data_IF_544652398986
#
_entry.id   IF_544652398986
#
_cell.length_a   1.000
_cell.length_b   1.000
_cell.length_c   1.000
_cell.angle_alpha   90.00
_cell.angle_beta   90.00
_cell.angle_gamma   90.00
#
_symmetry.space_group_name_H-M   'P 1'
#
loop_
_entity.id
_entity.type
_entity.pdbx_description
1 polymer ?
#
# COMPACT_ATOMS: atom_id res chain seq x y z
N UNK A 1 13.79 -4.50 14.92
CA UNK A 1 14.93 -5.74 15.27
C UNK A 1 14.73 -6.82 13.61
N UNK A 2 13.63 -7.74 14.30
CA UNK A 2 13.07 -9.22 13.81
C UNK A 2 12.92 -8.71 12.08
N UNK A 3 12.26 -7.90 11.84
CA UNK A 3 12.00 -7.26 10.71
C UNK A 3 13.18 -7.48 9.31
N UNK A 4 14.44 -6.99 9.90
CA UNK A 4 15.12 -6.43 9.77
C UNK A 4 16.48 -7.70 9.20
N UNK A 5 16.43 -8.83 10.23
CA UNK A 5 16.58 -10.26 9.83
C UNK A 5 15.50 -11.27 8.81
N UNK A 6 14.56 -10.87 8.57
CA UNK A 6 13.58 -11.22 7.78
C UNK A 6 13.91 -10.69 6.34
N UNK A 7 14.37 -9.54 6.32
CA UNK A 7 14.62 -9.16 5.03
C UNK A 7 15.98 -9.67 4.32
N UNK A 8 16.86 -10.14 5.04
CA UNK A 8 18.31 -10.87 3.94
C UNK A 8 17.50 -11.76 2.73
N UNK A 9 16.24 -12.37 3.27
CA UNK A 9 16.26 -13.75 2.32
C UNK A 9 15.06 -13.75 1.52
N UNK A 10 14.61 -12.77 1.22
CA UNK A 10 13.31 -12.42 0.10
C UNK A 10 13.52 -11.13 -1.06
N UNK A 11 13.74 -11.38 -1.97
CA UNK A 11 14.23 -10.80 -3.33
C UNK A 11 12.99 -9.51 -3.51
N UNK A 12 12.23 -9.45 -2.58
CA UNK A 12 11.68 -8.18 -2.49
C UNK A 12 12.26 -6.65 -2.52
N UNK A 13 12.53 -6.00 -3.49
CA UNK A 13 12.64 -4.54 -3.73
C UNK A 13 12.81 -4.15 -2.17
N UNK A 14 14.24 -3.79 -1.56
CA UNK A 14 14.06 -2.98 -0.10
C UNK A 14 13.31 -1.84 0.14
N UNK A 15 13.29 -1.01 -1.38
CA UNK A 15 12.69 0.17 -1.50
C UNK A 15 11.16 0.24 -0.77
N UNK A 16 10.36 -0.84 -1.21
CA UNK A 16 9.37 -1.28 -0.79
C UNK A 16 8.93 -1.28 0.72
N UNK A 17 9.61 -2.02 1.06
CA UNK A 17 9.91 -2.23 2.71
C UNK A 17 10.27 -0.75 3.61
N UNK A 18 11.21 -0.28 2.89
CA UNK A 18 11.54 0.83 3.49
C UNK A 18 10.45 1.97 3.17
N UNK A 19 9.68 1.83 2.54
CA UNK A 19 8.64 3.29 2.42
C UNK A 19 7.63 2.76 3.48
N UNK A 20 7.12 1.18 3.33
CA UNK A 20 6.09 0.79 4.49
C UNK A 20 6.80 0.87 5.88
N UNK A 21 7.82 0.85 6.77
CA UNK A 21 8.18 1.53 7.43
C UNK A 21 8.43 2.69 7.57
N UNK A 22 8.37 3.61 6.56
CA UNK A 22 8.29 5.26 6.47
C UNK A 22 6.84 5.85 7.19
N UNK A 23 6.20 4.98 6.19
CA UNK A 23 4.67 5.35 6.51
C UNK A 23 4.46 5.02 7.76
N UNK A 24 4.63 3.43 8.47
CA UNK A 24 4.47 3.15 9.56
C UNK A 24 4.83 4.04 10.70
N UNK A 25 5.70 4.53 10.19
CA UNK A 25 6.88 5.18 11.31
C UNK A 25 5.94 6.54 11.45
N UNK A 26 5.67 7.42 10.55
CA UNK A 26 5.15 8.75 10.33
C UNK A 26 3.71 9.13 11.20
N UNK A 27 2.75 7.91 10.32
CA UNK A 27 1.83 7.10 11.06
C UNK A 27 1.00 7.06 12.37
N UNK A 28 2.30 6.10 13.21
CA UNK A 28 2.40 6.17 14.56
C UNK A 28 2.69 7.30 14.85
N UNK A 29 3.65 7.92 14.73
CA UNK A 29 3.79 9.61 14.92
C UNK A 29 2.62 10.48 15.49
N UNK A 30 1.83 10.48 14.22
CA UNK A 30 0.64 10.97 14.15
C UNK A 30 -0.30 10.61 15.11
N UNK A 31 -0.73 9.31 15.06
CA UNK A 31 -1.50 8.91 16.03
C UNK A 31 -1.21 9.19 17.18
N UNK A 32 0.30 9.15 17.87
CA UNK A 32 0.29 9.58 19.07
C UNK A 32 0.01 11.13 19.53
N UNK A 33 0.20 11.52 18.88
CA UNK A 33 0.12 13.07 18.53
C UNK A 33 -1.46 13.04 18.75
N UNK A 34 -2.01 12.56 18.00
CA UNK A 34 -3.87 12.89 18.36
C UNK A 34 -4.64 12.24 19.38
N UNK A 35 -3.70 11.33 20.29
CA UNK A 35 -3.85 10.67 21.41
C UNK A 35 -3.80 11.81 22.29
N UNK A 36 -2.49 12.53 22.65
CA UNK A 36 -2.72 13.37 23.86
C UNK A 36 -3.20 15.02 23.08
N UNK A 37 -3.24 15.46 21.71
CA UNK A 37 -4.44 16.06 21.47
C UNK A 37 -5.88 16.19 22.08
N UNK A 38 -6.39 14.78 22.19
CA UNK A 38 -7.99 14.36 22.22
C UNK A 38 -7.65 14.41 23.82
N UNK A 39 -6.56 13.35 24.27
CA UNK A 39 -6.94 14.06 26.15
C UNK A 39 -6.58 15.40 26.26
N UNK A 40 -5.89 15.83 26.08
CA UNK A 40 -6.12 17.61 26.41
C UNK A 40 -7.04 18.30 26.45
N UNK A 41 -7.57 17.73 25.06
CA UNK A 41 -9.48 19.03 24.40
C UNK A 41 -10.18 18.33 25.11
N UNK A 42 -10.63 17.21 25.58
CA UNK A 42 -11.60 16.78 26.78
C UNK A 42 -11.07 17.23 28.45
N UNK A 43 -9.65 17.53 28.63
CA UNK A 43 -9.57 17.91 29.94
C UNK A 43 -9.82 19.69 29.84
N UNK A 44 -9.88 20.12 28.83
CA UNK A 44 -9.83 21.48 28.74
C UNK A 44 -11.37 21.78 28.86
N UNK A 45 -12.27 21.16 27.88
CA UNK A 45 -13.80 21.20 27.76
C UNK A 45 -14.02 20.90 29.49
N UNK A 46 -14.10 19.57 29.48
CA UNK A 46 -14.74 18.68 31.13
C UNK A 46 -14.54 18.77 32.44
N UNK A 47 -13.11 19.01 32.20
CA UNK A 47 -12.30 18.69 33.61
C UNK A 47 -11.07 17.92 33.40
N UNK A 48 -10.86 18.01 35.14
CA UNK A 48 -9.43 16.64 35.13
C UNK A 48 -9.95 15.68 35.36
N UNK A 49 -10.70 15.61 35.76
CA UNK A 49 -11.42 14.16 35.56
C UNK A 49 -12.38 13.47 34.81
N UNK A 50 -12.89 13.89 34.23
CA UNK A 50 -13.69 13.39 32.77
C UNK A 50 -12.12 12.96 31.93
N UNK A 51 -11.33 14.06 31.80
CA UNK A 51 -9.81 13.74 30.97
C UNK A 51 -9.30 12.29 31.47
N UNK A 52 -9.00 12.03 32.56
CA UNK A 52 -8.50 10.90 33.07
C UNK A 52 -9.48 9.43 33.03
N UNK A 53 -10.61 9.60 32.87
CA UNK A 53 -11.52 8.29 32.39
C UNK A 53 -11.18 8.67 30.95
N UNK A 54 -11.51 9.57 30.12
CA UNK A 54 -10.57 9.44 28.86
C UNK A 54 -9.74 8.69 28.25
N UNK A 55 -8.92 9.31 29.41
CA UNK A 55 -7.11 8.72 29.06
C UNK A 55 -7.53 7.30 28.87
N UNK A 56 -8.08 6.93 30.18
CA UNK A 56 -8.02 5.27 30.60
C UNK A 56 -9.06 4.52 29.36
N UNK A 57 -9.98 4.77 29.04
CA UNK A 57 -11.00 4.34 28.21
C UNK A 57 -10.65 4.39 26.43
N UNK A 58 -10.60 5.64 26.02
CA UNK A 58 -10.53 6.01 24.85
C UNK A 58 -8.75 5.86 24.42
N UNK A 59 -7.91 6.32 25.45
CA UNK A 59 -6.28 6.12 24.83
C UNK A 59 -5.63 4.28 24.63
N UNK A 60 -6.66 3.38 25.38
CA UNK A 60 -6.40 1.97 24.48
C UNK A 60 -7.07 1.93 23.12
N UNK A 61 -8.36 2.31 22.98
CA UNK A 61 -8.76 2.50 21.77
C UNK A 61 -8.11 3.28 20.87
N UNK A 62 -7.60 4.39 20.70
CA UNK A 62 -6.74 4.83 19.53
C UNK A 62 -5.45 4.03 19.19
N UNK A 63 -5.05 2.81 20.32
CA UNK A 63 -3.75 1.94 19.84
C UNK A 63 -4.32 0.75 18.59
N UNK A 64 -6.03 0.14 19.28
CA UNK A 64 -6.79 -0.27 18.61
C UNK A 64 -7.03 -0.42 17.04
N UNK A 65 -7.82 1.21 17.33
CA UNK A 65 -7.65 1.87 15.73
C UNK A 65 -6.89 1.91 15.11
N UNK A 66 -5.44 2.18 15.44
CA UNK A 66 -4.28 1.93 14.87
C UNK A 66 -4.02 1.14 13.99
N UNK A 67 -4.18 -0.27 14.84
CA UNK A 67 -3.71 -1.42 14.44
C UNK A 67 -4.44 -1.34 13.59
N UNK A 68 -5.82 -1.87 13.42
CA UNK A 68 -6.49 -2.31 11.90
C UNK A 68 -6.24 -1.05 11.14
N UNK A 69 -6.21 0.02 11.00
CA UNK A 69 -6.07 1.08 10.04
C UNK A 69 -4.94 0.57 9.43
N UNK A 70 -3.39 0.48 10.45
CA UNK A 70 -2.44 -0.30 9.66
C UNK A 70 -1.88 -1.49 8.85
N UNK A 71 -2.92 -1.91 9.32
CA UNK A 71 -3.46 -3.38 8.82
C UNK A 71 -4.31 -3.32 7.01
N UNK A 72 -5.26 -2.05 7.03
CA UNK A 72 -5.66 -2.11 5.88
C UNK A 72 -5.02 -1.35 5.18
N UNK A 73 -4.65 0.03 5.77
CA UNK A 73 -3.07 0.33 5.10
C UNK A 73 -2.16 -0.36 4.30
N UNK A 74 -1.75 -1.59 4.59
CA UNK A 74 -0.69 -2.35 4.40
C UNK A 74 -1.72 -3.31 3.06
N UNK A 75 -2.76 -3.44 2.90
CA UNK A 75 -3.54 -4.35 2.65
C UNK A 75 -4.13 -3.86 0.92
N UNK A 76 -4.36 -1.89 0.97
CA UNK A 76 -4.56 -1.77 -0.05
C UNK A 76 -3.74 -1.19 -0.59
N UNK A 77 -2.20 -0.79 -0.50
CA UNK A 77 -1.61 -0.59 -1.06
C UNK A 77 -0.69 -1.84 -1.46
N UNK A 78 -1.12 -2.75 -0.90
CA UNK A 78 -0.42 -4.24 -1.69
C UNK A 78 -1.62 -4.66 -2.78
N UNK A 79 -3.09 -4.69 -2.64
CA UNK A 79 -3.71 -4.92 -3.42
C UNK A 79 -3.51 -3.54 -4.94
N UNK A 80 -3.01 -2.38 -4.56
CA UNK A 80 -3.34 -1.31 -5.50
C UNK A 80 -2.37 -1.45 -6.59
N UNK A 81 -1.26 -2.24 -5.74
CA UNK A 81 0.31 -2.24 -6.38
C UNK A 81 0.32 -3.49 -7.31
N UNK A 82 -0.57 -4.60 -7.08
CA UNK A 82 -0.75 -5.61 -7.97
C UNK A 82 -1.47 -5.44 -8.71
N UNK A 83 -2.72 -4.73 -9.05
CA UNK A 83 -3.24 -4.12 -9.83
C UNK A 83 -2.52 -3.08 -11.10
N UNK A 84 -1.73 -2.52 -10.49
CA UNK A 84 -0.97 -1.74 -11.47
C UNK A 84 -0.12 -2.15 -12.19
N UNK A 85 0.43 -3.68 -11.71
CA UNK A 85 1.62 -4.38 -11.92
C UNK A 85 1.11 -5.43 -13.28
N UNK A 86 -0.61 -5.97 -12.79
CA UNK A 86 -1.31 -6.42 -13.84
C UNK A 86 -1.61 -6.17 -15.14
N UNK A 87 -1.67 -4.42 -14.73
CA UNK A 87 -2.14 -3.48 -15.74
C UNK A 87 -0.98 -3.34 -16.86
N UNK A 88 -0.12 -3.41 -16.17
CA UNK A 88 1.20 -3.01 -17.14
C UNK A 88 1.53 -4.40 -17.93
N UNK A 89 1.60 -5.75 -16.79
CA UNK A 89 1.99 -6.82 -17.57
C UNK A 89 1.20 -6.94 -18.75
N UNK A 90 -0.42 -7.13 -18.46
CA UNK A 90 -1.74 -6.93 -19.50
C UNK A 90 -1.10 -6.11 -21.05
N UNK A 91 -1.25 -4.97 -21.02
CA UNK A 91 -0.64 -4.01 -21.89
C UNK A 91 0.90 -4.12 -22.40
N UNK A 92 1.67 -4.79 -21.95
CA UNK A 92 3.24 -5.75 -22.52
C UNK A 92 2.52 -6.59 -23.23
N UNK A 93 1.46 -7.68 -23.03
CA UNK A 93 1.40 -8.69 -23.55
C UNK A 93 0.47 -8.41 -24.86
N UNK A 94 -0.40 -7.74 -24.72
CA UNK A 94 -1.18 -6.69 -25.36
C UNK A 94 -0.72 -6.51 -26.85
N UNK A 95 0.70 -5.71 -26.67
CA UNK A 95 1.64 -4.64 -27.75
C UNK A 95 2.36 -5.84 -28.46
N UNK A 96 2.44 -7.55 -27.90
CA UNK A 96 3.34 -8.05 -28.51
C UNK A 96 2.60 -9.10 -29.47
N UNK A 97 1.06 -9.17 -29.28
CA UNK A 97 0.19 -10.10 -29.62
C UNK A 97 -0.12 -9.20 -31.25
N UNK A 98 -0.52 -7.82 -30.87
CA UNK A 98 -0.63 -6.48 -32.14
C UNK A 98 0.71 -6.72 -32.83
N UNK A 99 1.93 -6.72 -32.53
CA UNK A 99 3.16 -6.81 -33.58
C UNK A 99 2.82 -8.64 -34.20
N UNK A 100 2.58 -9.11 -33.69
CA UNK A 100 2.74 -10.79 -34.13
C UNK A 100 1.58 -11.01 -34.83
N UNK A 101 0.75 -10.10 -34.28
CA UNK A 101 -0.69 -10.61 -35.44
C UNK A 101 -0.37 -9.71 -36.92
N UNK A 102 0.15 -8.08 -36.42
CA UNK A 102 0.61 -7.41 -37.77
C UNK A 102 1.59 -8.55 -38.93
N UNK A 103 2.52 -8.73 -38.16
CA UNK A 103 3.71 -9.82 -39.14
C UNK A 103 3.11 -10.71 -40.06
N UNK A 104 1.93 -12.07 -39.29
CA UNK A 104 1.42 -12.64 -39.65
C UNK A 104 0.66 -12.27 -40.76
N UNK A 105 -0.31 -11.18 -40.73
CA UNK A 105 -1.46 -10.56 -41.50
C UNK A 105 -0.04 -9.91 -42.91
N UNK A 106 0.85 -9.70 -43.04
CA UNK A 106 2.04 -8.84 -43.69
C UNK A 106 2.73 -10.45 -44.42
N UNK A 107 3.32 -11.06 -43.86
CA UNK A 107 3.25 -12.28 -44.65
C UNK A 107 2.36 -12.92 -45.72
N UNK A 108 0.87 -13.21 -45.01
CA UNK A 108 -0.20 -13.93 -45.50
C UNK A 108 -0.51 -12.73 -46.75
N UNK A 109 -0.50 -11.39 -46.53
CA UNK A 109 -0.63 -10.35 -47.71
C UNK A 109 0.61 -10.64 -49.21
N UNK A 110 2.14 -10.77 -48.80
CA UNK A 110 2.90 -10.96 -49.62
C UNK A 110 3.09 -12.78 -50.39
N UNK A 111 2.19 -13.90 -49.26
CA UNK A 111 2.65 -14.95 -49.95
C UNK A 111 1.06 -14.71 -50.88
N UNK A 112 -0.22 -14.44 -50.79
CA UNK A 112 -0.91 -14.29 -51.85
C UNK A 112 -0.49 -13.63 -52.87
N UNK A 113 -0.07 -12.49 -53.03
CA UNK A 113 0.36 -11.53 -54.38
C UNK A 113 1.59 -12.17 -54.89
N UNK A 114 2.05 -13.38 -54.50
CA UNK A 114 3.23 -14.34 -55.06
C UNK A 114 2.58 -15.21 -55.97
N UNK A 115 1.52 -16.02 -55.57
CA UNK A 115 0.30 -16.89 -56.42
C UNK A 115 -0.37 -16.40 -57.01
N UNK A 116 -0.38 -15.02 -57.46
CA UNK A 116 -1.56 -14.85 -58.59
C UNK A 116 -0.88 -13.92 -59.69
#
# INVERSE_FOLDING_TARGET
LIILVFFKKSYISAFRKSAYFIIGLFATFFVNVSRVISIMFVMVNEGRTAGMVFHDTYGEMYSVIWIFIYILLIGIIERFMLVERTQSAYKGVLSYLGETRNKIISKLKTAKSKSS
#
